data_IF_379391881403
#
_entry.id   IF_379391881403
#
_cell.length_a   1.000
_cell.length_b   1.000
_cell.length_c   1.000
_cell.angle_alpha   90.00
_cell.angle_beta   90.00
_cell.angle_gamma   90.00
#
_symmetry.space_group_name_H-M   'P 1'
#
loop_
_entity.id
_entity.type
_entity.pdbx_description
1 polymer ?
#
# COMPACT_ATOMS: atom_id res chain seq x y z
N UNK A 1 10.57 11.82 -5.79
CA UNK A 1 9.80 10.69 -6.46
C UNK A 1 8.45 10.38 -5.51
N UNK A 2 7.29 10.70 -6.10
CA UNK A 2 5.99 10.03 -5.40
C UNK A 2 6.22 9.13 -4.46
N UNK A 3 5.55 9.14 -3.29
CA UNK A 3 4.90 7.95 -2.40
C UNK A 3 3.81 8.15 -2.03
N UNK A 4 3.61 6.50 -1.43
CA UNK A 4 2.59 6.43 -1.12
C UNK A 4 1.71 6.67 0.70
N UNK A 5 0.51 7.43 0.78
CA UNK A 5 -0.05 7.69 1.63
C UNK A 5 -0.60 6.56 2.79
N UNK A 6 -0.46 5.78 2.20
CA UNK A 6 -0.87 4.83 3.62
C UNK A 6 0.56 4.40 4.33
N UNK A 7 1.52 3.97 3.00
CA UNK A 7 2.73 3.15 4.12
C UNK A 7 3.90 4.30 4.03
N UNK A 8 3.97 5.34 3.20
CA UNK A 8 5.11 6.22 2.94
C UNK A 8 6.12 5.29 2.01
N UNK A 9 5.75 4.23 1.53
CA UNK A 9 6.87 3.75 0.55
C UNK A 9 6.74 4.19 -0.68
N UNK A 10 7.99 4.67 -1.47
CA UNK A 10 8.50 4.97 -2.63
C UNK A 10 7.80 4.70 -3.83
N UNK A 11 7.16 5.06 -4.75
CA UNK A 11 6.65 4.10 -5.97
C UNK A 11 7.40 5.35 -6.96
N UNK A 12 7.19 4.82 -8.23
CA UNK A 12 7.51 5.52 -9.66
C UNK A 12 6.87 6.62 -9.80
N UNK A 13 7.36 8.04 -10.61
CA UNK A 13 6.41 8.46 -11.13
C UNK A 13 4.91 8.04 -12.41
N UNK A 14 5.74 7.22 -12.76
CA UNK A 14 4.59 6.24 -14.25
C UNK A 14 3.49 5.93 -12.88
N UNK A 15 3.47 4.89 -12.23
CA UNK A 15 2.53 4.47 -11.20
C UNK A 15 1.99 5.69 -10.63
N UNK A 16 2.19 6.74 -9.93
CA UNK A 16 1.96 8.14 -9.58
C UNK A 16 0.77 8.34 -10.94
N UNK A 17 1.05 8.77 -11.87
CA UNK A 17 0.55 9.20 -13.18
C UNK A 17 -1.02 8.28 -13.35
N UNK A 18 -0.64 7.25 -13.00
CA UNK A 18 -1.57 5.83 -13.36
C UNK A 18 -2.93 6.00 -12.19
N UNK A 19 -2.21 6.02 -11.03
CA UNK A 19 -3.09 5.57 -9.34
C UNK A 19 -3.41 6.72 -8.44
N UNK A 20 -3.02 7.69 -8.48
CA UNK A 20 -2.97 8.96 -8.26
C UNK A 20 -4.56 9.62 -7.65
N UNK A 21 -5.15 9.60 -7.36
CA UNK A 21 -6.62 10.26 -6.98
C UNK A 21 -6.85 11.72 -7.67
N UNK A 22 -7.61 12.30 -7.69
CA UNK A 22 -7.93 13.78 -8.49
C UNK A 22 -7.43 15.08 -7.04
N UNK A 23 -7.70 14.46 -6.28
CA UNK A 23 -6.70 15.31 -5.18
C UNK A 23 -4.77 15.26 -4.98
N UNK A 24 -4.45 14.14 -5.33
CA UNK A 24 -3.19 13.89 -5.54
C UNK A 24 -2.49 12.71 -4.64
N UNK A 25 -3.69 12.20 -4.12
CA UNK A 25 -2.95 10.72 -3.28
C UNK A 25 -2.87 9.56 -4.00
N UNK A 26 -2.22 8.87 -2.99
CA UNK A 26 -1.74 7.10 -3.27
C UNK A 26 -2.19 6.07 -2.23
N UNK A 27 -3.36 5.85 -2.32
CA UNK A 27 -3.61 5.21 -0.88
C UNK A 27 -3.11 3.78 -1.36
N UNK A 28 -2.82 3.24 -1.97
CA UNK A 28 -2.50 1.74 -2.16
C UNK A 28 -0.77 1.64 -3.39
N UNK A 29 -0.07 1.50 -2.50
CA UNK A 29 0.87 0.86 -3.93
C UNK A 29 1.50 -0.58 -3.92
N UNK A 30 2.28 -0.73 -5.14
CA UNK A 30 2.33 -2.18 -5.23
C UNK A 30 2.45 -3.23 -3.70
N UNK A 31 3.68 -2.52 -2.95
CA UNK A 31 3.86 -2.87 -1.74
C UNK A 31 2.62 -3.29 -0.36
N UNK A 32 1.66 -2.59 -0.71
CA UNK A 32 0.55 -2.74 0.40
C UNK A 32 -0.42 -3.45 -0.58
N UNK A 33 -0.73 -3.45 -1.64
CA UNK A 33 -1.47 -4.39 -2.49
C UNK A 33 -0.94 -5.69 -2.37
N UNK A 34 -0.04 -5.81 -2.73
CA UNK A 34 1.28 -7.11 -2.45
C UNK A 34 1.15 -8.29 -0.77
N UNK A 35 0.94 -7.00 0.02
CA UNK A 35 0.38 -7.37 1.49
C UNK A 35 -1.00 -7.30 1.75
N UNK A 36 -1.84 -7.05 1.21
CA UNK A 36 -2.84 -6.73 1.39
C UNK A 36 -3.86 -8.23 2.26
N UNK A 37 -4.05 -8.16 3.29
CA UNK A 37 -4.50 -9.24 4.03
C UNK A 37 -3.59 -10.19 4.47
N UNK A 38 -2.39 -9.91 4.58
CA UNK A 38 -1.56 -10.83 4.98
C UNK A 38 -1.45 -10.23 6.68
N UNK A 39 -1.42 -8.72 6.87
CA UNK A 39 -2.13 -8.27 8.23
C UNK A 39 -2.91 -9.18 9.31
N UNK A 40 -4.10 -9.40 8.35
CA UNK A 40 -5.76 -9.92 9.29
C UNK A 40 -4.68 -11.52 9.44
N UNK A 41 -3.95 -12.22 8.51
CA UNK A 41 -4.06 -13.67 8.72
C UNK A 41 -2.77 -13.58 9.28
N UNK A 42 -1.86 -12.73 9.62
CA UNK A 42 -1.02 -12.12 11.21
C UNK A 42 -1.31 -12.48 12.08
N UNK A 43 -2.47 -11.33 11.81
CA UNK A 43 -3.21 -11.48 13.77
C UNK A 43 -3.77 -13.10 13.93
N UNK A 44 -4.57 -13.61 13.02
CA UNK A 44 -5.11 -15.13 13.08
C UNK A 44 -3.93 -16.24 13.28
N UNK A 45 -2.75 -16.27 12.96
CA UNK A 45 -1.99 -17.03 13.62
C UNK A 45 -1.43 -17.12 14.86
N UNK A 46 -0.88 -16.02 15.25
CA UNK A 46 -0.43 -15.36 17.03
C UNK A 46 -1.87 -15.65 17.83
N UNK A 47 -3.24 -15.98 17.08
CA UNK A 47 -4.57 -15.82 17.97
C UNK A 47 -4.77 -17.00 18.10
N UNK A 48 -3.77 -18.12 17.92
CA UNK A 48 -3.90 -19.58 17.81
C UNK A 48 -3.00 -20.28 18.62
N UNK A 49 -2.26 -19.31 19.10
CA UNK A 49 -0.74 -19.84 20.05
C UNK A 49 -0.74 -19.83 21.23
#
# INVERSE_FOLDING_TARGET
>A
MPSCDHCNGHVSERFARVFETDDGSIEACPNCSANAGIAEQSRRRHATE
#
